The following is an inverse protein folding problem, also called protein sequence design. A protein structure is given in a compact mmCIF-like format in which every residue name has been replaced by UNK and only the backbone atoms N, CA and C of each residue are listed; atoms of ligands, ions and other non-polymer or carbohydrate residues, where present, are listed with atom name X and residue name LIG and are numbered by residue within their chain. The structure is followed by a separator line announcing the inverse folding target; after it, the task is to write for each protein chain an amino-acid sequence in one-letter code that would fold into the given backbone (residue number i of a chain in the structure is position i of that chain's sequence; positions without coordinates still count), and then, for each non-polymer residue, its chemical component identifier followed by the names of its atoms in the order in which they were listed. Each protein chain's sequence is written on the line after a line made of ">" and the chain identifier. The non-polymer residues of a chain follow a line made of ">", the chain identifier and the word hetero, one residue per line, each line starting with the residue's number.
data_IF_233500664291
#
_entry.id   IF_233500664291
#
_cell.length_a   1.000
_cell.length_b   1.000
_cell.length_c   1.000
_cell.angle_alpha   90.00
_cell.angle_beta   90.00
_cell.angle_gamma   90.00
#
_symmetry.space_group_name_H-M   'P 1'
#
loop_
_entity.id
_entity.type
_entity.pdbx_description
1 polymer ?
#
# COMPACT_ATOMS: atom_id res chain seq x y z
N UNK A 1 2.08 41.84 6.26
CA UNK A 1 2.46 40.58 6.78
C UNK A 1 1.69 40.01 6.44
N UNK A 2 1.60 38.80 5.25
CA UNK A 2 0.24 37.85 5.42
C UNK A 2 1.10 36.68 6.03
N UNK A 3 -0.22 36.19 7.09
CA UNK A 3 0.75 34.65 7.92
C UNK A 3 0.06 33.51 7.22
N UNK A 4 1.30 32.97 6.83
CA UNK A 4 1.41 31.64 6.21
C UNK A 4 0.68 30.44 7.01
N UNK A 5 -1.12 30.00 6.91
CA UNK A 5 -1.54 29.43 7.55
C UNK A 5 -0.17 28.32 7.51
N UNK A 6 0.09 27.33 8.41
CA UNK A 6 0.43 26.18 8.27
C UNK A 6 -0.46 25.46 8.71
N UNK A 7 -1.39 24.91 7.40
CA UNK A 7 -1.99 23.98 7.63
C UNK A 7 -1.25 22.69 7.62
N UNK A 8 -0.73 22.35 8.99
CA UNK A 8 -0.21 21.03 9.52
C UNK A 8 -1.65 20.32 9.57
N UNK A 9 -1.99 19.70 7.85
CA UNK A 9 -3.14 18.68 7.83
C UNK A 9 -2.34 17.48 7.97
N UNK A 10 -2.10 16.93 9.75
CA UNK A 10 -1.89 15.84 9.65
C UNK A 10 -2.98 14.70 9.39
N UNK A 11 -3.16 14.46 8.61
CA UNK A 11 -3.57 12.68 8.09
C UNK A 11 -3.66 11.52 8.68
N UNK A 12 -4.73 10.74 9.40
CA UNK A 12 -5.15 9.73 9.83
C UNK A 12 -4.32 8.44 9.29
N UNK A 13 -4.38 7.72 9.55
CA UNK A 13 -3.72 6.42 9.06
C UNK A 13 -5.21 6.08 8.21
N UNK A 14 -6.48 5.81 8.30
CA UNK A 14 -6.97 5.51 7.88
C UNK A 14 -7.04 6.59 6.15
N UNK A 15 -7.11 7.86 6.65
CA UNK A 15 -7.28 8.92 5.30
C UNK A 15 -5.94 8.46 4.36
N UNK A 16 -4.98 8.01 5.21
CA UNK A 16 -3.76 8.19 4.18
C UNK A 16 -3.94 6.70 3.38
N UNK A 17 -4.53 5.35 3.70
CA UNK A 17 -5.13 3.98 3.54
C UNK A 17 -5.89 4.49 2.10
N UNK A 18 -6.73 5.06 2.49
CA UNK A 18 -7.70 4.90 1.52
C UNK A 18 -7.38 5.95 0.35
N UNK A 19 -6.43 7.41 0.41
CA UNK A 19 -5.97 7.88 -0.65
C UNK A 19 -4.81 6.71 -1.59
N UNK A 20 -4.01 5.86 -0.61
CA UNK A 20 -3.06 4.72 -1.15
C UNK A 20 -4.22 3.95 -2.39
N UNK A 21 -5.11 3.42 -1.96
CA UNK A 21 -5.81 2.47 -2.23
C UNK A 21 -6.77 3.21 -3.92
N UNK A 22 -7.04 4.52 -3.40
CA UNK A 22 -7.66 5.27 -4.62
C UNK A 22 -6.62 5.68 -5.91
N UNK A 23 -5.17 6.14 -5.26
CA UNK A 23 -4.06 6.18 -6.38
C UNK A 23 -3.99 4.72 -6.92
N UNK A 24 -3.55 3.68 -6.44
CA UNK A 24 -3.25 2.14 -6.85
C UNK A 24 -4.77 2.17 -7.93
N UNK A 25 -5.96 1.92 -7.14
CA UNK A 25 -7.02 1.71 -8.40
C UNK A 25 -6.61 2.58 -9.77
N UNK A 26 -6.69 3.60 -9.09
CA UNK A 26 -6.78 4.73 -10.63
C UNK A 26 -5.71 4.63 -12.19
N UNK A 27 -4.65 4.26 -11.08
CA UNK A 27 -3.18 4.23 -12.51
C UNK A 27 -3.14 2.72 -12.61
N UNK A 28 -3.34 1.69 -11.45
CA UNK A 28 -2.94 0.46 -12.02
C UNK A 28 -3.83 -0.19 -12.09
N UNK A 29 -4.76 -0.55 -13.25
CA UNK A 29 -5.83 -1.14 -13.90
C UNK A 29 -5.52 -2.59 -13.99
N UNK A 30 -4.31 -2.96 -14.11
CA UNK A 30 -4.35 -3.95 -14.64
C UNK A 30 -2.40 -3.72 -14.71
N UNK A 31 -1.84 -4.86 -14.30
CA UNK A 31 -0.50 -4.87 -13.33
C UNK A 31 -0.15 -6.67 -13.62
N UNK A 32 0.86 -7.17 -14.49
CA UNK A 32 1.96 -8.59 -13.94
C UNK A 32 3.03 -8.52 -13.13
N UNK A 33 3.18 -8.90 -12.43
CA UNK A 33 4.78 -8.91 -11.24
C UNK A 33 5.15 -10.39 -11.41
N UNK A 34 6.39 -10.32 -11.15
CA UNK A 34 6.89 -11.70 -10.81
C UNK A 34 7.94 -11.60 -9.83
N UNK A 35 8.24 -12.80 -8.78
CA UNK A 35 8.74 -12.58 -7.81
C UNK A 35 8.98 -14.15 -7.03
N UNK A 36 9.46 -13.90 -5.81
CA UNK A 36 9.57 -15.81 -5.32
C UNK A 36 8.41 -15.08 -3.98
N UNK A 37 8.06 -16.10 -3.17
CA UNK A 37 7.28 -15.98 -2.29
C UNK A 37 7.82 -16.63 -1.02
N UNK A 38 8.02 -16.16 0.13
CA UNK A 38 7.91 -15.75 1.14
C UNK A 38 7.28 -16.01 2.49
N UNK A 39 7.17 -16.34 3.39
CA UNK A 39 6.19 -15.91 4.69
C UNK A 39 4.91 -16.43 4.56
N UNK A 40 4.65 -17.78 3.43
CA UNK A 40 3.49 -17.90 3.14
C UNK A 40 2.86 -18.98 4.40
N UNK A 41 1.37 -17.93 4.71
CA UNK A 41 0.19 -18.22 5.65
C UNK A 41 -0.92 -18.80 4.88
N UNK A 42 -1.47 -19.97 5.16
CA UNK A 42 -2.91 -20.40 4.86
C UNK A 42 -4.11 -20.83 5.94
N UNK A 43 -4.08 -19.47 7.01
CA UNK A 43 -5.07 -19.70 8.06
C UNK A 43 -6.39 -20.14 7.12
N UNK A 44 -7.33 -20.95 7.82
CA UNK A 44 -8.62 -21.25 7.42
C UNK A 44 -10.19 -20.17 7.31
N UNK A 45 -9.38 -19.28 7.33
CA UNK A 45 -10.24 -18.07 7.09
C UNK A 45 -10.61 -17.82 5.51
N UNK A 46 -9.57 -18.50 4.40
CA UNK A 46 -10.18 -18.70 3.21
C UNK A 46 -8.85 -17.83 2.80
N UNK A 47 -8.20 -17.06 3.69
CA UNK A 47 -6.82 -16.20 3.40
C UNK A 47 -6.00 -16.06 2.85
N UNK A 48 -5.08 -16.44 2.02
CA UNK A 48 -3.43 -16.44 1.81
C UNK A 48 -2.87 -15.15 2.11
N UNK A 49 -1.48 -15.31 3.14
CA UNK A 49 -0.92 -14.15 3.40
C UNK A 49 0.65 -14.26 2.73
N UNK A 50 1.23 -13.46 1.94
CA UNK A 50 2.72 -13.81 1.62
C UNK A 50 3.33 -12.63 1.60
N UNK A 51 4.99 -12.31 1.37
CA UNK A 51 5.29 -11.76 1.14
C UNK A 51 5.77 -12.19 -0.75
N UNK A 52 5.74 -11.07 -1.33
CA UNK A 52 6.29 -11.15 -2.85
C UNK A 52 7.94 -10.50 -2.56
N UNK A 53 8.68 -10.78 -3.04
CA UNK A 53 9.96 -10.62 -3.47
C UNK A 53 10.56 -10.31 -4.44
N UNK A 54 11.58 -9.43 -5.04
CA UNK A 54 12.17 -9.59 -6.16
C UNK A 54 13.46 -9.21 -5.56
N UNK A 55 14.53 -9.56 -6.12
CA UNK A 55 16.11 -9.40 -5.92
C UNK A 55 16.69 -7.64 -5.59
N UNK A 56 15.64 -7.01 -5.00
CA UNK A 56 16.23 -6.00 -4.87
C UNK A 56 15.52 -5.59 -3.29
N UNK A 57 14.10 -6.50 -3.01
CA UNK A 57 13.44 -6.60 -1.76
C UNK A 57 14.41 -6.44 -0.58
N UNK A 58 14.47 -5.75 0.40
CA UNK A 58 15.30 -5.52 1.58
C UNK A 58 14.48 -6.89 2.80
#
# INVERSE_FOLDING_TARGET
>A
MSKFAQNNNIISVSQLNRQSKELLETYLHRVQVTGEISNLARPSSGHWYFTLKDQRAQ
#
